data_IF_055246123473
#
_entry.id   IF_055246123473
#
_cell.length_a   1.000
_cell.length_b   1.000
_cell.length_c   1.000
_cell.angle_alpha   90.00
_cell.angle_beta   90.00
_cell.angle_gamma   90.00
#
_symmetry.space_group_name_H-M   'P 1'
#
loop_
_entity.id
_entity.type
_entity.pdbx_description
1 polymer ?
#
# COMPACT_ATOMS: atom_id res chain seq x y z
N UNK A 1 -1.72 0.83 -9.87
CA UNK A 1 -2.04 -0.02 -9.14
C UNK A 1 -1.77 -0.96 -8.31
N UNK A 2 -0.82 -1.67 -9.40
CA UNK A 2 0.57 -2.89 -8.74
C UNK A 2 1.25 -2.37 -8.06
N UNK A 3 1.88 -1.55 -7.50
CA UNK A 3 2.48 -1.04 -6.46
C UNK A 3 1.90 -0.77 -5.16
N UNK A 4 0.76 0.18 -5.17
CA UNK A 4 -0.24 0.23 -4.03
C UNK A 4 -0.58 -1.33 -3.42
N UNK A 5 -0.91 -2.15 -4.43
CA UNK A 5 -1.62 -3.72 -3.90
C UNK A 5 -0.12 -4.18 -3.18
N UNK A 6 1.28 -3.94 -3.65
CA UNK A 6 1.97 -4.28 -3.07
C UNK A 6 2.69 -4.16 -1.80
N UNK A 7 2.31 -2.80 -1.32
CA UNK A 7 2.51 -1.62 -0.38
C UNK A 7 1.75 -2.35 0.97
N UNK A 8 0.36 -2.54 -0.20
CA UNK A 8 -0.60 -3.13 0.72
C UNK A 8 -0.74 -4.06 1.36
N UNK A 9 -0.41 -5.35 0.54
CA UNK A 9 0.30 -6.86 0.84
C UNK A 9 1.60 -6.49 1.92
N UNK A 10 2.72 -5.60 1.89
CA UNK A 10 3.39 -5.78 2.54
C UNK A 10 3.45 -4.86 4.05
N UNK A 11 2.07 -4.27 4.07
CA UNK A 11 2.17 -4.29 5.52
C UNK A 11 0.48 -4.80 5.80
N UNK A 12 0.24 -6.15 5.76
CA UNK A 12 -0.68 -6.97 5.97
C UNK A 12 -2.16 -6.61 5.34
N UNK A 13 -2.33 -5.66 4.70
CA UNK A 13 -3.90 -5.60 4.14
C UNK A 13 -4.52 -6.45 3.45
N UNK A 14 -5.39 -7.16 3.65
CA UNK A 14 -6.16 -8.14 3.25
C UNK A 14 -7.19 -7.71 2.18
N UNK A 15 -7.72 -8.26 1.32
CA UNK A 15 -8.56 -8.10 0.03
C UNK A 15 -9.49 -7.86 0.51
N UNK A 16 -10.58 -7.94 1.63
CA UNK A 16 -11.82 -7.00 1.64
C UNK A 16 -11.48 -5.91 2.37
N UNK A 17 -9.63 -5.27 3.07
CA UNK A 17 -10.04 -3.84 3.23
C UNK A 17 -9.68 -3.12 1.50
N UNK A 18 -9.13 -3.70 0.84
CA UNK A 18 -8.87 -3.10 -0.62
C UNK A 18 -9.91 -3.06 -1.03
N UNK A 19 -10.73 -4.10 -1.08
CA UNK A 19 -12.15 -3.82 -1.38
C UNK A 19 -13.10 -2.89 -0.90
N UNK A 20 -13.25 -2.61 0.14
CA UNK A 20 -14.44 -1.67 0.76
C UNK A 20 -13.73 -0.54 0.87
N UNK A 21 -12.20 0.05 1.08
CA UNK A 21 -11.80 1.43 0.37
C UNK A 21 -12.15 1.67 -0.86
N UNK A 22 -11.75 0.84 -2.26
CA UNK A 22 -11.96 0.67 -3.44
C UNK A 22 -13.65 1.30 -3.93
N UNK A 23 -14.55 0.30 -3.02
CA UNK A 23 -15.81 1.14 -3.29
C UNK A 23 -16.46 1.44 -2.64
N UNK A 24 -15.96 2.46 -1.55
CA UNK A 24 -15.89 3.73 -0.80
C UNK A 24 -15.67 5.25 -1.98
N UNK A 25 -14.55 4.90 -2.34
CA UNK A 25 -14.09 5.74 -3.63
C UNK A 25 -14.94 6.03 -4.69
N UNK A 26 -15.28 4.58 -5.19
CA UNK A 26 -16.01 4.75 -6.10
C UNK A 26 -17.38 5.22 -5.95
N UNK A 27 -17.97 5.31 -4.69
CA UNK A 27 -19.48 5.53 -4.80
C UNK A 27 -19.21 7.41 -4.61
N UNK A 28 -18.06 8.04 -4.19
CA UNK A 28 -17.70 9.13 -3.79
C UNK A 28 -17.69 9.86 -4.97
N UNK A 29 -16.40 9.41 -5.77
CA UNK A 29 -16.35 9.99 -7.03
C UNK A 29 -17.18 10.14 -8.24
N UNK A 30 -18.36 9.19 -7.77
CA UNK A 30 -19.67 9.02 -8.67
C UNK A 30 -20.61 9.78 -8.46
N UNK A 31 -20.93 10.10 -7.17
CA UNK A 31 -21.43 11.36 -6.31
C UNK A 31 -20.89 12.73 -7.12
N UNK A 32 -19.71 12.91 -6.68
CA UNK A 32 -19.01 13.94 -7.49
C UNK A 32 -19.57 14.47 -8.79
N UNK A 33 -19.33 13.58 -9.30
CA UNK A 33 -19.55 13.79 -11.07
C UNK A 33 -21.36 13.91 -10.95
N UNK A 34 -22.08 13.46 -10.73
CA UNK A 34 -23.40 14.17 -10.42
C UNK A 34 -23.51 15.31 -10.01
N UNK A 35 -22.73 16.05 -8.66
CA UNK A 35 -23.17 17.46 -8.03
C UNK A 35 -22.41 18.23 -9.31
N UNK A 36 -21.41 18.04 -10.21
CA UNK A 36 -20.33 18.74 -10.80
C UNK A 36 -21.72 18.96 -12.08
N UNK A 37 -23.46 18.35 -12.09
CA UNK A 37 -23.82 18.21 -13.09
C UNK A 37 -25.09 19.11 -12.27
N UNK A 38 -25.11 19.48 -11.17
CA UNK A 38 -26.14 19.96 -10.49
C UNK A 38 -27.17 19.06 -10.04
N UNK A 39 -26.74 17.54 -10.09
CA UNK A 39 -27.81 16.73 -9.54
C UNK A 39 -27.27 15.90 -8.17
N UNK A 40 -28.16 16.14 -7.78
CA UNK A 40 -27.74 14.94 -5.67
C UNK A 40 -28.29 13.24 -6.43
N UNK A 41 -27.73 12.38 -6.68
CA UNK A 41 -28.14 11.60 -7.06
C UNK A 41 -28.51 10.34 -6.49
N UNK A 42 -29.50 9.40 -6.91
CA UNK A 42 -29.95 8.34 -6.35
C UNK A 42 -29.27 7.28 -6.26
N UNK A 43 -29.81 5.93 -5.49
CA UNK A 43 -29.12 4.91 -5.04
C UNK A 43 -29.07 4.47 -6.50
N UNK A 44 -30.00 3.87 -7.60
CA UNK A 44 -30.16 3.68 -8.70
C UNK A 44 -29.18 4.66 -9.67
N UNK A 45 -28.73 5.96 -9.75
CA UNK A 45 -28.06 6.03 -10.54
C UNK A 45 -26.36 6.37 -10.10
N UNK A 46 -26.11 6.11 -8.85
CA UNK A 46 -24.88 5.74 -7.99
C UNK A 46 -24.72 4.18 -8.64
N UNK A 47 -25.45 3.08 -8.60
CA UNK A 47 -25.15 1.88 -8.91
C UNK A 47 -24.71 1.70 -10.12
N UNK A 48 -25.76 2.14 -11.28
CA UNK A 48 -25.32 2.24 -12.78
C UNK A 48 -24.03 2.88 -12.82
N UNK A 49 -23.49 3.89 -12.28
CA UNK A 49 -22.60 4.70 -12.20
C UNK A 49 -21.35 3.98 -12.07
N UNK A 50 -21.21 3.63 -10.84
CA UNK A 50 -20.01 2.50 -10.40
C UNK A 50 -19.83 1.44 -10.99
N UNK A 51 -21.22 0.17 -11.22
CA UNK A 51 -21.46 -0.66 -11.48
C UNK A 51 -21.36 -1.56 -10.19
N UNK A 52 -21.82 -1.17 -8.87
CA UNK A 52 -22.29 -1.84 -7.56
C UNK A 52 -23.42 -2.04 -7.60
N UNK A 53 -23.98 -3.25 -6.47
CA UNK A 53 -24.89 -3.84 -6.35
C UNK A 53 -25.44 -2.45 -5.31
N UNK A 54 -26.86 -2.28 -5.57
CA UNK A 54 -27.62 -1.79 -4.68
C UNK A 54 -27.53 -1.55 -3.21
N UNK A 55 -27.20 -2.78 -2.37
CA UNK A 55 -26.61 -2.97 -1.60
C UNK A 55 -25.60 -2.47 -0.74
N UNK A 56 -24.28 -2.47 -2.06
CA UNK A 56 -23.31 -1.96 -1.83
C UNK A 56 -23.36 -0.48 -1.65
N UNK A 57 -23.84 0.17 -2.29
CA UNK A 57 -24.57 1.65 -2.58
C UNK A 57 -24.83 2.53 -0.92
N UNK A 58 -25.76 1.06 -0.38
CA UNK A 58 -26.86 1.80 0.19
C UNK A 58 -26.29 1.64 1.63
N UNK A 59 -25.38 0.37 1.63
CA UNK A 59 -24.62 0.84 3.00
C UNK A 59 -24.00 1.73 3.11
N UNK A 60 -23.13 2.41 2.02
CA UNK A 60 -22.17 3.89 2.26
C UNK A 60 -22.78 4.81 2.79
N UNK A 61 -24.52 5.05 1.88
CA UNK A 61 -24.85 5.93 2.01
C UNK A 61 -25.63 5.97 3.76
N UNK A 62 -25.96 5.07 4.42
CA UNK A 62 -26.22 4.64 5.73
C UNK A 62 -25.75 5.00 6.79
N UNK A 63 -24.35 4.82 6.71
CA UNK A 63 -23.24 5.17 7.64
C UNK A 63 -23.15 6.55 8.31
N UNK A 64 -23.82 6.33 9.18
CA UNK A 64 -23.78 7.35 10.55
C UNK A 64 -23.87 6.38 11.75
N UNK A 65 -23.83 5.29 11.11
CA UNK A 65 -23.74 4.62 12.31
C UNK A 65 -23.67 3.00 12.07
N UNK A 66 -22.40 2.19 11.60
CA UNK A 66 -22.16 0.82 11.54
C UNK A 66 -20.76 0.71 12.11
N UNK A 67 -20.48 0.54 13.44
CA UNK A 67 -19.19 0.18 13.46
C UNK A 67 -18.77 -1.02 12.54
N UNK A 68 -17.97 -0.25 11.88
CA UNK A 68 -16.86 -1.17 10.78
C UNK A 68 -16.76 -2.69 11.38
N UNK A 69 -17.36 -3.61 10.56
CA UNK A 69 -17.07 -4.42 10.57
C UNK A 69 -15.91 -5.17 11.77
N UNK A 70 -15.88 -5.42 12.63
CA UNK A 70 -14.63 -5.59 13.14
C UNK A 70 -13.75 -6.50 12.62
N UNK A 71 -12.90 -5.99 11.73
CA UNK A 71 -12.13 -5.99 10.88
C UNK A 71 -11.23 -7.60 11.36
N UNK A 72 -12.03 -8.64 11.75
CA UNK A 72 -10.98 -9.77 12.19
C UNK A 72 -9.71 -9.94 11.57
N UNK A 73 -8.35 -9.64 12.53
CA UNK A 73 -7.38 -9.54 12.54
C UNK A 73 -6.80 -10.84 11.40
N UNK A 74 -5.78 -10.82 10.44
CA UNK A 74 -5.83 -11.68 9.92
C UNK A 74 -4.72 -13.06 10.85
N UNK A 75 -4.45 -13.78 10.65
CA UNK A 75 -4.16 -14.80 11.10
C UNK A 75 -2.90 -14.13 11.52
N UNK A 76 -2.35 -14.01 10.72
CA UNK A 76 -0.57 -13.41 10.83
C UNK A 76 -0.39 -12.62 11.98
N UNK A 77 -1.45 -11.23 11.83
CA UNK A 77 -1.98 -10.23 12.63
C UNK A 77 -1.96 -10.63 14.10
N UNK A 78 -3.08 -11.38 14.37
CA UNK A 78 -3.27 -12.54 15.39
C UNK A 78 -2.48 -13.06 16.21
N UNK A 79 -1.31 -13.84 15.60
CA UNK A 79 -0.44 -14.44 15.48
C UNK A 79 0.50 -13.74 15.67
N UNK A 80 0.94 -12.81 15.54
CA UNK A 80 2.17 -11.84 16.05
C UNK A 80 1.90 -11.15 16.89
N UNK A 81 0.12 -10.24 17.17
CA UNK A 81 -0.10 -9.86 18.79
C UNK A 81 -0.03 -10.59 19.54
N UNK A 82 -0.61 -11.77 19.95
CA UNK A 82 -0.52 -13.30 20.88
C UNK A 82 0.88 -13.36 21.37
N UNK A 83 2.25 -13.55 19.81
CA UNK A 83 3.55 -13.72 20.59
C UNK A 83 4.10 -12.41 21.00
N UNK A 84 4.01 -11.57 20.27
CA UNK A 84 4.59 -9.86 21.26
C UNK A 84 3.77 -9.95 22.92
N UNK A 85 2.64 -10.11 23.20
CA UNK A 85 2.45 -9.89 24.39
C UNK A 85 3.08 -11.63 25.33
N UNK A 86 3.42 -12.54 24.92
CA UNK A 86 3.76 -13.47 25.59
C UNK A 86 5.45 -13.58 25.69
N UNK A 87 6.20 -12.44 24.56
CA UNK A 87 7.16 -12.32 24.72
C UNK A 87 7.58 -10.87 25.60
N UNK A 88 6.19 -10.12 25.95
CA UNK A 88 6.55 -8.61 26.88
C UNK A 88 6.40 -9.51 28.27
N UNK A 89 5.56 -10.34 28.54
CA UNK A 89 5.15 -11.38 29.84
C UNK A 89 6.74 -11.63 30.55
N UNK A 90 7.36 -12.74 29.25
CA UNK A 90 8.84 -13.44 29.27
C UNK A 90 9.20 -13.21 27.67
N UNK A 91 10.72 -12.31 28.07
CA UNK A 91 11.90 -12.08 27.29
C UNK A 91 12.49 -13.15 26.31
N UNK A 92 12.65 -14.47 27.02
CA UNK A 92 12.65 -15.63 26.72
C UNK A 92 12.03 -16.44 25.31
N UNK A 93 10.59 -15.73 25.14
CA UNK A 93 9.64 -15.98 24.10
C UNK A 93 10.03 -15.69 22.96
N UNK A 94 10.80 -14.18 22.71
CA UNK A 94 11.24 -13.97 21.21
C UNK A 94 11.31 -14.66 20.57
N UNK A 95 11.64 -15.74 20.62
CA UNK A 95 12.36 -17.10 19.80
C UNK A 95 11.72 -17.79 20.01
N UNK A 96 11.12 -18.84 19.59
CA UNK A 96 10.65 -20.23 19.56
C UNK A 96 11.01 -21.46 18.99
N UNK A 97 10.55 -22.64 19.25
CA UNK A 97 11.05 -23.51 17.94
C UNK A 97 9.39 -23.09 17.58
N UNK A 98 9.64 -24.06 16.13
CA UNK A 98 8.74 -23.52 15.00
C UNK A 98 7.94 -25.08 15.80
N UNK A 99 8.12 -25.95 15.88
CA UNK A 99 6.83 -27.22 16.57
C UNK A 99 7.82 -27.52 17.89
N UNK A 100 7.03 -28.24 18.82
CA UNK A 100 7.59 -28.44 19.84
C UNK A 100 7.18 -29.84 20.35
N UNK A 101 7.48 -30.52 21.08
CA UNK A 101 7.25 -32.02 21.71
C UNK A 101 7.15 -31.64 22.96
N UNK A 102 6.20 -32.23 23.57
CA UNK A 102 5.65 -32.36 25.03
C UNK A 102 4.62 -31.04 25.46
N UNK A 103 4.60 -30.38 24.99
CA UNK A 103 3.65 -29.38 25.37
C UNK A 103 4.15 -27.83 25.72
N UNK A 104 5.63 -27.83 25.11
CA UNK A 104 6.22 -26.73 25.47
C UNK A 104 5.43 -25.64 24.64
N UNK A 105 5.96 -24.20 25.07
CA UNK A 105 5.48 -22.88 23.62
C UNK A 105 6.36 -23.22 22.34
N UNK A 106 5.66 -23.11 21.28
CA UNK A 106 6.13 -23.30 20.06
C UNK A 106 5.40 -22.15 19.26
N UNK A 107 5.89 -21.50 17.94
CA UNK A 107 5.25 -20.91 16.84
C UNK A 107 3.96 -21.50 16.40
N UNK A 108 4.04 -22.44 16.15
CA UNK A 108 2.77 -23.67 15.73
C UNK A 108 1.48 -23.35 16.92
N UNK A 109 1.88 -23.56 18.25
CA UNK A 109 0.76 -23.61 19.09
C UNK A 109 0.60 -22.17 18.98
N UNK A 110 1.14 -21.24 18.89
CA UNK A 110 0.59 -19.96 19.16
C UNK A 110 -0.41 -19.49 17.59
N UNK A 111 0.19 -19.71 16.79
CA UNK A 111 -0.59 -20.06 15.29
C UNK A 111 -1.79 -20.49 15.30
N UNK A 112 -1.58 -21.60 15.97
CA UNK A 112 -3.05 -22.00 15.67
C UNK A 112 -4.08 -21.68 16.38
N UNK A 113 -3.65 -21.23 18.26
CA UNK A 113 -4.33 -20.71 18.56
C UNK A 113 -4.98 -19.24 18.15
N UNK A 114 -4.10 -18.80 17.63
CA UNK A 114 -4.61 -17.28 17.14
C UNK A 114 -5.40 -17.43 15.83
N UNK A 115 -5.01 -18.24 15.05
CA UNK A 115 -5.97 -18.35 13.58
C UNK A 115 -7.28 -19.25 14.18
N UNK A 116 -7.62 -20.01 15.56
CA UNK A 116 -8.29 -21.01 16.08
C UNK A 116 -8.08 -22.07 15.50
N UNK A 117 -7.50 -22.69 14.62
CA UNK A 117 -6.77 -23.98 13.76
C UNK A 117 -7.22 -23.44 12.23
N UNK A 118 -8.01 -22.57 12.06
CA UNK A 118 -8.14 -22.28 10.66
C UNK A 118 -7.12 -21.88 9.37
N UNK A 119 -5.53 -21.96 10.02
CA UNK A 119 -4.96 -21.39 9.08
C UNK A 119 -3.87 -22.53 9.52
N UNK A 120 -2.95 -23.03 8.33
CA UNK A 120 -1.39 -23.62 8.80
C UNK A 120 -0.85 -22.78 9.40
N UNK A 121 -0.12 -22.55 10.32
CA UNK A 121 1.26 -22.75 10.65
C UNK A 121 2.26 -22.05 10.09
N UNK A 122 2.73 -23.13 9.11
CA UNK A 122 3.43 -22.42 7.58
C UNK A 122 2.86 -21.61 6.89
N UNK A 123 1.83 -21.33 6.62
CA UNK A 123 1.45 -20.28 5.59
C UNK A 123 1.51 -19.05 6.41
N UNK A 124 0.91 -18.92 7.91
CA UNK A 124 1.42 -17.87 9.06
C UNK A 124 2.45 -17.16 8.93
N UNK A 125 3.63 -18.49 8.87
CA UNK A 125 4.97 -18.12 9.37
C UNK A 125 5.52 -17.36 7.72
N UNK A 126 5.14 -18.00 6.69
CA UNK A 126 5.64 -17.77 5.72
C UNK A 126 5.20 -15.83 5.37
N UNK A 127 3.63 -15.80 5.68
CA UNK A 127 3.51 -14.76 5.52
C UNK A 127 4.22 -13.51 6.76
N UNK A 128 5.03 -13.83 7.79
CA UNK A 128 5.32 -13.03 8.49
C UNK A 128 6.81 -12.87 8.22
N UNK A 129 7.40 -14.04 7.55
CA UNK A 129 9.12 -14.14 6.92
C UNK A 129 8.76 -12.74 5.93
N UNK A 130 7.69 -12.99 5.30
CA UNK A 130 7.47 -12.37 3.45
C UNK A 130 7.47 -10.68 4.34
N UNK A 131 6.97 -10.78 5.42
CA UNK A 131 6.48 -9.01 5.55
C UNK A 131 7.88 -8.57 6.76
N UNK A 132 9.04 -9.16 6.87
CA UNK A 132 10.24 -9.07 7.45
C UNK A 132 9.93 -9.06 9.14
N UNK A 133 8.94 -9.78 9.57
CA UNK A 133 8.29 -9.39 10.96
C UNK A 133 8.58 -10.37 11.85
N UNK A 134 9.20 -11.41 11.24
CA UNK A 134 9.81 -12.56 11.95
C UNK A 134 11.28 -13.45 11.11
N UNK A 135 11.60 -14.27 11.69
CA UNK A 135 13.00 -14.89 10.92
C UNK A 135 13.07 -16.45 11.43
N UNK A 136 13.72 -17.54 10.02
CA UNK A 136 13.34 -18.66 10.43
C UNK A 136 14.69 -19.26 10.43
N UNK A 137 15.16 -19.69 11.33
CA UNK A 137 16.73 -20.63 11.88
C UNK A 137 17.17 -21.47 12.16
N UNK A 138 17.36 -22.53 11.67
CA UNK A 138 17.68 -23.84 12.55
C UNK A 138 16.45 -24.53 13.00
N UNK A 139 15.20 -24.55 12.86
CA UNK A 139 13.91 -24.61 13.25
C UNK A 139 13.59 -24.04 14.59
N UNK A 140 14.13 -23.15 14.46
CA UNK A 140 13.40 -21.76 15.92
C UNK A 140 12.75 -20.65 14.61
N UNK A 141 11.95 -19.99 14.95
CA UNK A 141 11.18 -18.88 14.69
C UNK A 141 11.23 -17.66 15.74
N UNK A 142 12.24 -16.56 15.54
CA UNK A 142 11.95 -15.43 16.07
C UNK A 142 11.66 -14.28 15.34
N UNK A 143 11.23 -13.55 16.70
CA UNK A 143 10.96 -12.04 16.23
C UNK A 143 11.69 -11.38 15.50
N UNK A 144 11.61 -10.28 14.25
CA UNK A 144 12.77 -9.70 13.97
C UNK A 144 12.19 -7.60 14.35
N UNK A 145 13.19 -7.38 15.28
CA UNK A 145 12.83 -6.15 16.01
C UNK A 145 13.42 -4.92 15.35
N UNK A 146 13.93 -5.56 13.92
CA UNK A 146 14.73 -4.62 12.26
C UNK A 146 13.35 -4.73 11.74
N UNK A 147 12.48 -5.43 11.88
CA UNK A 147 11.13 -5.39 11.02
C UNK A 147 10.21 -4.77 11.74
N UNK A 148 10.34 -3.86 13.26
CA UNK A 148 9.58 -2.93 13.92
C UNK A 148 9.84 -1.57 13.42
N UNK A 149 9.95 -0.79 12.15
CA UNK A 149 10.17 0.53 11.92
C UNK A 149 9.52 1.06 13.17
N UNK A 150 10.27 1.82 13.46
CA UNK A 150 9.80 3.01 14.86
C UNK A 150 8.70 3.31 14.15
N UNK A 151 6.97 2.68 14.99
CA UNK A 151 5.89 3.01 14.71
C UNK A 151 5.49 4.51 14.26
N UNK A 152 6.61 5.68 14.58
CA UNK A 152 5.83 7.20 14.41
C UNK A 152 6.67 7.29 13.22
N UNK A 153 7.91 6.67 12.52
CA UNK A 153 8.52 7.15 11.68
C UNK A 153 7.76 6.72 10.42
N UNK A 154 7.06 5.55 10.27
CA UNK A 154 5.94 4.52 9.36
C UNK A 154 4.89 5.48 9.00
N UNK A 155 4.00 5.88 9.91
CA UNK A 155 3.20 6.60 9.54
C UNK A 155 3.12 8.00 8.49
N UNK A 156 4.68 8.79 9.12
CA UNK A 156 5.14 9.96 8.68
C UNK A 156 5.53 9.32 6.93
N UNK A 157 6.09 8.53 7.25
CA UNK A 157 6.59 8.02 5.46
C UNK A 157 5.36 7.56 4.67
N UNK A 158 4.29 7.21 5.25
CA UNK A 158 3.23 6.63 4.09
C UNK A 158 2.15 7.55 4.04
N UNK A 159 2.13 9.13 4.59
CA UNK A 159 1.39 10.08 4.91
C UNK A 159 1.79 11.15 3.45
N UNK A 160 3.50 10.75 3.81
CA UNK A 160 4.48 11.43 2.61
C UNK A 160 4.33 11.09 0.81
N UNK A 161 4.34 9.55 1.03
CA UNK A 161 3.74 8.68 -0.13
C UNK A 161 2.95 8.92 -0.50
N UNK A 162 1.52 9.07 0.32
CA UNK A 162 0.37 9.05 0.16
C UNK A 162 0.06 10.21 -0.57
N UNK A 163 0.77 11.96 -0.28
CA UNK A 163 0.41 12.90 -0.72
C UNK A 163 0.62 13.31 -1.90
N UNK A 164 2.20 12.79 -1.64
CA UNK A 164 2.98 12.88 -3.61
C UNK A 164 2.66 12.15 -4.30
N UNK A 165 1.87 10.92 -4.13
CA UNK A 165 1.15 10.13 -5.29
C UNK A 165 -0.01 10.35 -5.01
N UNK A 166 -0.62 10.88 -4.67
CA UNK A 166 -2.30 11.49 -4.39
C UNK A 166 -2.00 13.04 -5.38
N UNK A 167 -1.26 13.81 -5.57
CA UNK A 167 -0.88 15.44 -6.28
C UNK A 167 -0.03 14.67 -7.97
N UNK A 168 0.18 14.01 -7.82
CA UNK A 168 0.86 13.73 -8.68
C UNK A 168 0.33 13.06 -10.04
N UNK A 169 -0.76 12.27 -8.71
CA UNK A 169 -2.41 11.76 -9.70
C UNK A 169 -2.81 12.54 -10.05
N UNK A 170 -3.44 13.23 -9.38
CA UNK A 170 -4.41 15.09 -9.54
C UNK A 170 -3.96 15.37 -10.96
N UNK A 171 -2.12 15.71 -10.91
CA UNK A 171 -2.17 16.56 -11.88
C UNK A 171 -2.68 15.89 -13.47
N UNK A 172 -1.85 14.72 -13.16
CA UNK A 172 -2.18 13.71 -14.45
C UNK A 172 -3.58 13.53 -14.88
N UNK A 173 -4.28 12.96 -13.71
CA UNK A 173 -5.88 13.00 -14.23
C UNK A 173 -6.70 14.55 -14.58
N UNK A 174 -5.87 15.24 -14.14
CA UNK A 174 -6.10 16.63 -14.12
C UNK A 174 -6.12 17.12 -15.94
N UNK A 175 -5.10 16.76 -16.25
CA UNK A 175 -4.19 16.78 -18.03
C UNK A 175 -4.67 16.15 -18.52
N UNK A 176 -5.18 14.84 -18.46
CA UNK A 176 -5.84 13.88 -18.51
C UNK A 176 -7.51 13.88 -19.09
N UNK A 177 -8.20 14.80 -17.80
CA UNK A 177 -9.15 15.23 -18.48
C UNK A 177 -9.96 16.24 -18.90
N UNK A 178 -8.41 16.52 -19.29
CA UNK A 178 -8.88 18.42 -20.11
C UNK A 178 -8.67 19.91 -19.16
N UNK A 179 -8.44 19.72 -18.02
CA UNK A 179 -8.09 20.82 -17.19
C UNK A 179 -7.69 21.86 -17.60
N UNK A 180 -7.76 23.26 -17.97
CA UNK A 180 -7.10 24.03 -18.27
C UNK A 180 -6.81 25.63 -17.22
N UNK A 181 -5.48 25.99 -17.09
CA UNK A 181 -4.59 25.79 -17.80
C UNK A 181 -4.27 24.19 -17.07
N UNK A 182 -3.23 23.23 -18.00
CA UNK A 182 -2.74 22.39 -18.02
C UNK A 182 -1.48 22.28 -16.62
N UNK A 183 -1.33 21.50 -15.84
CA UNK A 183 -0.14 21.31 -14.52
C UNK A 183 0.75 20.98 -15.27
N UNK A 184 2.24 21.10 -14.96
CA UNK A 184 3.47 20.74 -14.71
C UNK A 184 3.03 19.51 -14.57
N UNK A 185 2.57 17.99 -15.66
CA UNK A 185 3.17 17.09 -15.10
C UNK A 185 3.70 16.39 -17.04
N UNK A 186 4.81 16.22 -17.02
CA UNK A 186 6.16 15.49 -17.59
C UNK A 186 7.02 14.77 -17.22
N UNK A 187 7.47 13.75 -18.17
CA UNK A 187 8.78 12.71 -17.62
C UNK A 187 9.55 12.62 -18.90
N UNK A 188 11.07 12.41 -19.21
CA UNK A 188 11.29 12.01 -19.89
C UNK A 188 12.15 10.35 -20.08
N UNK A 189 11.74 9.42 -20.66
CA UNK A 189 11.78 7.97 -20.83
C UNK A 189 13.12 7.55 -22.00
N UNK A 190 13.97 6.69 -21.79
CA UNK A 190 14.26 5.89 -22.78
C UNK A 190 14.28 4.52 -22.24
N UNK A 191 14.60 3.55 -23.47
CA UNK A 191 14.89 1.77 -22.77
C UNK A 191 16.20 1.77 -23.58
N UNK A 192 17.03 0.43 -23.03
CA UNK A 192 18.17 0.03 -23.45
C UNK A 192 19.46 0.61 -23.01
N UNK A 193 19.09 1.69 -21.72
CA UNK A 193 20.69 2.51 -21.10
C UNK A 193 20.98 1.00 -20.24
N UNK A 194 22.25 1.14 -20.17
CA UNK A 194 23.02 0.26 -19.16
C UNK A 194 22.60 0.88 -17.64
N UNK A 195 22.80 -0.06 -16.29
CA UNK A 195 22.37 -0.18 -15.52
C UNK A 195 23.34 0.78 -14.81
N UNK A 196 24.43 1.22 -15.26
CA UNK A 196 25.73 2.19 -14.50
C UNK A 196 25.07 3.34 -15.09
N UNK A 197 24.63 3.59 -16.42
CA UNK A 197 24.33 5.11 -16.73
C UNK A 197 22.89 5.30 -16.24
N UNK A 198 21.89 4.38 -16.11
CA UNK A 198 20.55 4.48 -15.05
C UNK A 198 20.83 5.64 -13.61
N UNK A 199 22.27 4.97 -13.14
CA UNK A 199 22.73 5.20 -11.84
C UNK A 199 23.42 6.57 -11.97
N UNK A 200 24.16 7.08 -13.06
CA UNK A 200 24.71 8.04 -13.46
C UNK A 200 23.91 8.84 -13.59
N UNK A 201 23.03 8.67 -14.48
CA UNK A 201 21.67 9.62 -14.92
C UNK A 201 20.77 10.13 -13.62
N UNK A 202 20.59 9.17 -12.58
CA UNK A 202 20.05 9.34 -11.20
C UNK A 202 20.83 10.26 -10.53
N UNK A 203 21.81 10.27 -10.26
CA UNK A 203 23.02 10.60 -9.51
C UNK A 203 22.58 12.37 -10.15
N UNK A 204 22.62 12.61 -11.00
CA UNK A 204 22.17 14.03 -11.72
C UNK A 204 21.08 14.72 -11.81
N UNK A 205 20.41 13.63 -11.46
CA UNK A 205 19.00 14.51 -11.05
C UNK A 205 19.04 14.76 -9.94
N UNK A 206 19.37 14.36 -8.71
CA UNK A 206 19.36 14.30 -7.22
C UNK A 206 20.00 15.46 -7.64
N UNK A 207 21.25 15.54 -8.18
CA UNK A 207 22.21 16.97 -7.91
C UNK A 207 21.37 18.27 -8.78
N UNK A 208 20.84 18.28 -9.72
CA UNK A 208 19.91 19.44 -10.15
C UNK A 208 18.76 19.54 -9.21
N UNK A 209 17.70 18.49 -8.76
CA UNK A 209 17.06 18.70 -7.62
C UNK A 209 17.46 19.32 -6.44
N UNK A 210 18.68 19.20 -5.90
CA UNK A 210 19.19 19.50 -4.74
C UNK A 210 18.81 21.10 -4.80
N UNK A 211 19.52 21.65 -5.89
CA UNK A 211 19.50 23.36 -6.49
C UNK A 211 18.69 23.47 -6.48
N UNK A 212 17.43 22.75 -7.13
CA UNK A 212 16.32 23.16 -7.02
C UNK A 212 15.03 23.32 -6.07
N UNK A 213 15.40 22.42 -5.76
CA UNK A 213 14.78 22.72 -4.02
C UNK A 213 15.05 23.69 -3.65
N UNK A 214 16.31 23.78 -3.45
CA UNK A 214 16.68 25.12 -2.34
C UNK A 214 16.28 26.64 -2.93
N UNK A 215 15.92 26.48 -4.51
CA UNK A 215 15.40 27.69 -4.89
C UNK A 215 13.56 27.91 -4.59
N UNK A 216 13.10 26.76 -4.87
CA UNK A 216 11.54 26.35 -4.49
C UNK A 216 11.10 26.32 -2.86
N UNK A 217 12.07 26.29 -2.20
CA UNK A 217 11.95 25.97 -0.47
C UNK A 217 11.91 27.97 -0.42
N UNK A 218 12.89 29.15 -0.92
CA UNK A 218 13.32 29.84 -0.54
C UNK A 218 11.74 30.83 -1.21
N UNK A 219 11.57 30.48 -2.28
CA UNK A 219 10.24 31.20 -3.41
C UNK A 219 8.82 30.69 -2.13
N UNK A 220 8.22 29.43 -1.83
CA UNK A 220 7.56 29.06 -0.93
C UNK A 220 7.38 29.63 0.35
N UNK A 221 8.86 30.01 1.11
CA UNK A 221 9.02 30.54 2.14
C UNK A 221 8.70 31.98 1.63
N UNK A 222 8.79 32.61 1.29
CA UNK A 222 8.72 34.30 0.60
C UNK A 222 7.27 34.65 0.21
N UNK A 223 6.62 33.53 -0.30
CA UNK A 223 5.12 33.52 -0.83
C UNK A 223 4.29 33.12 0.63
N UNK A 224 4.45 32.81 1.86
CA UNK A 224 3.89 32.24 2.53
C UNK A 224 3.99 33.47 3.55
N UNK A 225 4.81 33.67 3.92
CA UNK A 225 5.59 34.88 4.68
C UNK A 225 4.78 36.10 4.31
N UNK A 226 4.28 36.37 2.56
CA UNK A 226 3.92 37.34 2.27
C UNK A 226 2.11 37.21 2.19
N UNK A 227 1.88 36.37 2.60
CA UNK A 227 0.13 35.72 2.72
C UNK A 227 -0.68 36.54 3.33
N UNK A 228 -1.52 36.83 3.23
CA UNK A 228 -2.64 37.32 3.78
C UNK A 228 -3.76 36.34 4.09
N UNK A 229 -4.92 37.21 5.29
CA UNK A 229 -5.92 35.25 5.71
C UNK A 229 -6.43 34.39 4.91
N UNK A 230 -6.44 34.98 3.41
CA UNK A 230 -7.58 35.09 2.45
C UNK A 230 -6.54 33.98 1.74
N UNK A 231 -5.47 34.05 1.46
CA UNK A 231 -4.25 32.53 1.31
C UNK A 231 -4.53 31.25 1.66
N UNK A 232 -5.17 30.70 0.24
CA UNK A 232 -5.82 29.10 0.42
C UNK A 232 -4.99 28.60 -0.77
N UNK A 233 -3.68 28.95 -1.03
CA UNK A 233 -2.89 28.14 -2.16
C UNK A 233 -2.59 26.81 -1.63
N UNK A 234 -2.37 25.77 -2.07
CA UNK A 234 -1.34 24.54 -1.76
C UNK A 234 -0.89 24.02 -3.30
N UNK A 235 0.78 24.11 -2.92
CA UNK A 235 1.44 23.95 -4.04
C UNK A 235 2.21 22.67 -3.50
N UNK A 236 2.55 21.64 -4.47
CA UNK A 236 3.89 20.66 -4.21
C UNK A 236 4.37 20.85 -5.87
N UNK A 237 5.64 20.91 -5.27
CA UNK A 237 6.61 19.89 -6.63
C UNK A 237 7.45 19.16 -6.22
N UNK A 238 7.49 18.21 -7.29
CA UNK A 238 8.51 17.07 -6.92
C UNK A 238 9.04 16.26 -8.04
N UNK A 239 10.34 15.53 -7.88
CA UNK A 239 10.59 14.86 -8.65
C UNK A 239 11.03 13.33 -8.59
N UNK A 240 10.77 12.16 -9.22
CA UNK A 240 10.82 11.34 -9.22
C UNK A 240 12.16 11.00 -9.89
N UNK A 241 12.77 9.49 -10.07
CA UNK A 241 13.52 8.70 -11.31
C UNK A 241 13.56 7.20 -10.57
N UNK A 242 12.80 6.31 -11.76
CA UNK A 242 12.84 4.99 -11.68
C UNK A 242 13.70 4.46 -12.49
N UNK A 243 14.05 3.41 -12.11
CA UNK A 243 15.19 2.57 -13.28
C UNK A 243 15.04 0.90 -12.36
N UNK A 244 15.33 0.16 -13.09
CA UNK A 244 15.40 -0.91 -13.39
C UNK A 244 15.82 -2.10 -14.05
N UNK A 245 16.31 -3.20 -14.00
CA UNK A 245 17.25 -3.94 -14.33
C UNK A 245 15.83 -4.54 -15.19
N UNK A 246 15.89 -4.78 -16.60
CA UNK A 246 15.18 -5.49 -17.42
C UNK A 246 15.00 -6.90 -17.33
N UNK A 247 16.91 -7.33 -17.37
CA UNK A 247 16.93 -8.62 -16.94
C UNK A 247 16.44 -9.05 -15.69
N UNK A 248 16.53 -8.32 -14.38
CA UNK A 248 15.58 -8.89 -13.39
C UNK A 248 14.31 -8.82 -12.98
N UNK A 249 14.06 -7.81 -13.96
CA UNK A 249 12.46 -7.76 -14.04
C UNK A 249 11.75 -8.84 -14.65
N UNK A 250 12.87 -9.54 -15.55
CA UNK A 250 12.30 -10.85 -16.37
C UNK A 250 12.27 -11.98 -15.81
N UNK A 251 13.53 -12.12 -14.78
CA UNK A 251 13.82 -13.57 -14.29
C UNK A 251 12.29 -13.38 -12.97
N UNK A 252 12.14 -12.47 -12.71
CA UNK A 252 10.81 -12.27 -11.13
C UNK A 252 9.27 -12.34 -11.68
N UNK A 253 9.39 -11.88 -13.22
CA UNK A 253 8.24 -12.30 -13.66
C UNK A 253 7.22 -13.65 -13.28
N UNK A 254 6.10 -13.74 -12.67
CA UNK A 254 5.46 -15.06 -12.27
C UNK A 254 5.15 -16.13 -13.58
N UNK A 255 5.74 -17.32 -14.05
CA UNK A 255 5.71 -17.40 -15.31
C UNK A 255 3.88 -18.09 -15.73
N UNK A 256 3.71 -17.93 -16.45
CA UNK A 256 2.14 -18.15 -16.98
C UNK A 256 2.43 -19.57 -16.85
N UNK A 257 1.13 -20.35 -15.79
CA UNK A 257 1.38 -21.57 -16.50
C UNK A 257 0.87 -22.42 -17.65
N UNK A 258 1.87 -22.73 -18.30
CA UNK A 258 1.52 -23.38 -19.65
C UNK A 258 0.43 -23.88 -20.04
N UNK A 259 -0.78 -23.40 -20.79
CA UNK A 259 -1.66 -23.98 -21.19
C UNK A 259 -1.55 -25.89 -21.15
N UNK A 260 -1.96 -26.75 -20.20
CA UNK A 260 -2.31 -28.21 -20.23
C UNK A 260 -2.93 -27.98 -21.84
N UNK A 261 -2.16 -28.83 -22.67
CA UNK A 261 -3.08 -29.52 -24.16
C UNK A 261 -3.67 -30.22 -23.27
N UNK A 262 -5.07 -30.47 -23.49
CA UNK A 262 -6.28 -31.40 -23.51
C UNK A 262 -5.89 -32.20 -24.56
N UNK A 263 -4.92 -33.46 -25.03
CA UNK A 263 -4.73 -34.74 -25.62
C UNK A 263 -6.08 -35.28 -25.28
N UNK A 264 -6.81 -34.62 -26.47
CA UNK A 264 -7.96 -35.81 -26.35
C UNK A 264 -7.44 -36.22 -27.77
N UNK A 265 -6.77 -37.84 -28.06
CA UNK A 265 -6.71 -38.80 -28.91
C UNK A 265 -7.00 -40.11 -28.27
N UNK A 266 -8.34 -40.71 -28.77
CA UNK A 266 -8.32 -42.63 -28.67
C UNK A 266 -9.82 -42.13 -27.55
#
# INVERSE_FOLDING_TARGET
MRPIVRLALALGLKHAHLELMLRELLIDEARRAWLDKGVEPNLSQLSVTTGLNRKAVTAKVREAEEPLPHTEMSAAAKTLTLWLQMSTDDPALLSLPLVAEGGAPSFEAVARHASRGNVHHRTILDELVRLNLATEEAGRVALNAAGFVPSKDLKGMLAFLGDNARDHLLASVGNTLGAAPPMLERAVFATGIAVEDCERIHQLARQRWNALHHELTGEMTRAFEAADSTASGRIRVGIYTYYEDAADVAQNRPVTPAKRSNGKDA
#
